data_IF_511940476180
#
_entry.id   IF_511940476180
#
_cell.length_a   1.000
_cell.length_b   1.000
_cell.length_c   1.000
_cell.angle_alpha   90.00
_cell.angle_beta   90.00
_cell.angle_gamma   90.00
#
_symmetry.space_group_name_H-M   'P 1'
#
loop_
_entity.id
_entity.type
_entity.pdbx_description
1 polymer ?
#
# COMPACT_ATOMS: atom_id res chain seq x y z
N UNK A 1 -4.91 20.51 3.10
CA UNK A 1 -4.52 19.59 3.21
C UNK A 1 -3.77 19.01 3.66
N UNK A 2 -4.42 18.05 4.74
CA UNK A 2 -4.54 17.13 6.07
C UNK A 2 -3.95 15.97 5.34
N UNK A 3 -2.72 15.48 5.49
CA UNK A 3 -2.62 14.03 5.21
C UNK A 3 -2.54 13.01 6.62
N UNK A 4 -3.07 11.73 6.95
CA UNK A 4 -2.98 10.71 7.68
C UNK A 4 -2.17 10.02 7.68
N UNK A 5 -1.49 9.85 9.02
CA UNK A 5 0.00 8.98 8.90
C UNK A 5 -0.29 8.11 9.85
N UNK A 6 -0.54 6.83 9.37
CA UNK A 6 -0.37 5.51 10.61
C UNK A 6 0.37 4.51 10.36
N UNK A 7 1.17 4.08 11.54
CA UNK A 7 2.68 3.27 11.59
C UNK A 7 1.96 1.75 12.00
N UNK A 8 2.64 0.85 11.43
CA UNK A 8 1.55 -0.39 11.78
C UNK A 8 2.98 -1.54 11.79
N UNK A 9 3.21 -2.33 13.07
CA UNK A 9 4.41 -3.15 13.59
C UNK A 9 4.08 -4.35 13.14
N UNK A 10 4.57 -5.00 12.11
CA UNK A 10 4.45 -6.42 11.86
C UNK A 10 6.03 -7.62 12.16
N UNK A 11 6.00 -8.08 13.05
CA UNK A 11 7.37 -8.49 13.72
C UNK A 11 8.39 -7.07 13.74
N UNK A 12 9.79 -7.02 13.10
CA UNK A 12 10.87 -6.08 13.19
C UNK A 12 10.48 -5.07 12.03
N UNK A 13 9.04 -4.84 11.29
CA UNK A 13 8.91 -4.22 9.75
C UNK A 13 8.21 -2.95 10.72
N UNK A 14 8.79 -2.32 10.26
CA UNK A 14 7.71 -0.71 9.91
C UNK A 14 7.01 -0.36 8.90
N UNK A 15 5.68 -0.24 9.14
CA UNK A 15 5.09 -0.16 7.81
C UNK A 15 4.54 1.46 7.88
N UNK A 16 4.62 2.10 6.67
CA UNK A 16 3.88 3.56 6.81
C UNK A 16 2.87 3.34 5.95
N UNK A 17 1.68 4.14 6.42
CA UNK A 17 0.34 3.97 5.66
C UNK A 17 0.18 5.46 5.38
N UNK A 18 -0.48 6.35 4.46
CA UNK A 18 -1.35 7.60 4.23
C UNK A 18 -2.07 7.62 3.38
N UNK A 19 -3.36 7.96 4.11
CA UNK A 19 -4.30 9.00 3.24
C UNK A 19 -4.84 10.00 2.90
N UNK A 20 -5.02 10.71 1.89
CA UNK A 20 -5.57 11.87 2.12
C UNK A 20 -7.52 12.05 2.55
N UNK A 21 -6.98 12.79 3.53
CA UNK A 21 -8.55 13.13 4.57
C UNK A 21 -9.71 14.04 3.36
N UNK A 22 -9.08 14.43 3.04
CA UNK A 22 -10.00 15.41 1.87
C UNK A 22 -10.46 14.79 0.60
N UNK A 23 -9.44 14.38 -0.10
CA UNK A 23 -10.44 13.41 -0.96
C UNK A 23 -9.83 11.97 -0.73
N UNK A 24 -10.94 10.99 -0.57
CA UNK A 24 -10.48 9.78 -0.83
C UNK A 24 -9.88 9.08 -1.98
N UNK A 25 -8.74 9.15 -2.10
CA UNK A 25 -7.87 8.45 -3.27
C UNK A 25 -7.60 6.83 -3.02
N UNK A 26 -7.66 6.71 -1.74
CA UNK A 26 -7.36 5.45 -1.43
C UNK A 26 -6.24 5.49 -0.66
N UNK A 27 -5.42 4.33 0.06
CA UNK A 27 -4.32 4.10 1.02
C UNK A 27 -3.55 4.34 -0.03
N UNK A 28 -2.42 4.65 0.23
CA UNK A 28 -0.91 4.43 -0.18
C UNK A 28 0.32 4.11 1.28
N UNK A 29 0.88 2.92 1.00
CA UNK A 29 2.10 2.87 1.78
C UNK A 29 3.41 3.30 1.10
N UNK A 30 4.40 3.17 1.66
CA UNK A 30 5.71 3.72 1.99
C UNK A 30 6.26 2.34 1.46
N UNK A 31 6.86 2.13 0.00
CA UNK A 31 8.06 1.30 -0.15
C UNK A 31 9.65 1.09 0.57
N UNK A 32 10.16 0.24 0.94
CA UNK A 32 11.61 0.25 1.05
C UNK A 32 12.96 1.10 0.26
N UNK A 33 12.05 1.61 -0.81
CA UNK A 33 12.92 2.58 -1.94
C UNK A 33 12.56 3.64 -1.46
N UNK A 34 11.37 3.94 -0.81
CA UNK A 34 11.00 5.58 0.06
C UNK A 34 9.97 6.20 -1.55
N UNK A 35 9.42 5.36 -2.09
CA UNK A 35 7.88 5.73 -2.89
C UNK A 35 6.83 5.44 -2.43
N UNK A 36 6.01 5.91 -2.58
CA UNK A 36 4.42 5.72 -2.23
C UNK A 36 3.49 4.90 -3.35
N UNK A 37 3.25 4.03 -2.84
CA UNK A 37 2.25 3.31 -3.77
C UNK A 37 0.98 3.03 -3.18
N UNK A 38 0.16 3.05 -4.26
CA UNK A 38 -1.48 2.84 -4.22
C UNK A 38 -1.80 1.67 -3.88
N UNK A 39 -3.12 1.11 -2.71
CA UNK A 39 -3.62 -0.24 -2.54
C UNK A 39 -3.91 -0.69 -3.86
N UNK A 40 -4.29 -0.18 -5.03
CA UNK A 40 -4.68 -0.52 -6.20
C UNK A 40 -3.92 -1.52 -6.99
N UNK A 41 -2.25 -1.40 -6.80
CA UNK A 41 -1.54 -1.70 -7.72
C UNK A 41 -0.73 -2.98 -6.65
N UNK A 42 -1.53 -3.28 -5.41
CA UNK A 42 0.19 -4.06 -4.51
C UNK A 42 -1.20 -5.41 -4.23
N UNK A 43 -2.18 -5.54 -4.98
CA UNK A 43 -2.85 -6.99 -4.90
C UNK A 43 -3.15 -7.74 -6.37
N UNK A 44 -3.00 -8.75 -6.21
CA UNK A 44 -2.94 -9.62 -7.48
C UNK A 44 -4.19 -9.64 -7.95
N UNK A 45 -5.27 -9.51 -7.35
CA UNK A 45 -6.85 -9.67 -7.83
C UNK A 45 -7.02 -10.91 -6.81
N UNK A 46 -8.70 -11.28 -6.70
CA UNK A 46 -8.91 -12.19 -6.52
C UNK A 46 -10.07 -13.33 -7.51
N UNK A 47 -9.99 -14.62 -6.85
CA UNK A 47 -10.77 -16.02 -7.35
C UNK A 47 -11.09 -15.08 -8.79
N UNK A 48 -10.24 -15.66 -9.38
CA UNK A 48 -10.26 -15.50 -11.39
C UNK A 48 -10.38 -13.78 -11.91
N UNK A 49 -10.21 -12.74 -11.16
CA UNK A 49 -10.31 -11.43 -11.33
C UNK A 49 -9.07 -10.61 -11.66
N UNK A 50 -8.20 -11.14 -12.38
CA UNK A 50 -6.79 -10.36 -12.15
C UNK A 50 -6.31 -9.24 -12.38
N UNK A 51 -5.77 -8.89 -11.48
CA UNK A 51 -5.39 -6.93 -11.17
C UNK A 51 -4.46 -6.88 -12.10
N UNK A 52 -4.95 -6.29 -13.72
CA UNK A 52 -4.15 -5.79 -14.62
C UNK A 52 -3.06 -4.88 -14.35
N UNK A 53 -2.75 -4.26 -13.14
CA UNK A 53 -2.60 -3.26 -12.64
C UNK A 53 -1.19 -3.34 -11.32
N UNK A 54 -1.62 -5.07 -11.35
CA UNK A 54 -0.76 -6.11 -10.52
C UNK A 54 0.91 -5.24 -10.20
N UNK A 55 1.66 -4.91 -9.53
CA UNK A 55 3.14 -4.64 -9.68
C UNK A 55 3.53 -5.18 -8.32
N UNK A 56 4.02 -6.19 -8.74
CA UNK A 56 5.09 -7.45 -7.94
C UNK A 56 5.97 -6.92 -6.51
N UNK A 57 7.00 -6.23 -7.68
CA UNK A 57 8.24 -5.58 -6.81
C UNK A 57 7.48 -4.53 -6.27
N UNK A 58 6.58 -3.31 -6.60
CA UNK A 58 6.08 -2.65 -5.25
C UNK A 58 5.11 -3.19 -4.26
N UNK A 59 4.33 -4.76 -4.17
CA UNK A 59 3.95 -5.49 -2.91
C UNK A 59 5.45 -5.85 -2.27
N UNK A 60 6.23 -6.32 -3.17
CA UNK A 60 7.46 -6.97 -2.31
C UNK A 60 8.09 -5.61 -1.32
N UNK A 61 8.28 -4.58 -2.20
CA UNK A 61 8.65 -3.25 -1.17
C UNK A 61 7.99 -2.68 -0.21
N UNK A 62 6.89 -2.66 -0.52
CA UNK A 62 5.93 -2.30 1.33
C UNK A 62 5.99 -3.02 2.33
N UNK A 63 6.33 -4.47 2.02
CA UNK A 63 6.18 -5.68 3.13
C UNK A 63 4.56 -5.53 3.46
N UNK A 64 4.03 -5.43 2.96
CA UNK A 64 2.08 -5.44 3.29
C UNK A 64 1.29 -6.62 2.97
N UNK A 65 0.93 -7.14 4.00
CA UNK A 65 0.33 -8.24 3.60
C UNK A 65 -1.60 -7.69 4.41
N UNK A 66 -1.36 -7.77 2.87
CA UNK A 66 -3.51 -6.83 2.79
C UNK A 66 -4.33 -8.03 2.50
N UNK A 67 -5.54 -8.25 3.45
CA UNK A 67 -6.32 -9.61 3.18
C UNK A 67 -6.89 -9.77 2.00
#
# INVERSE_FOLDING_TARGET
MYLQIDYVKTGSIYIVSRQNVEIPTGVEYMGTDGNWYHTSVLKPGKNGNINANFNNEAAEMTHIQLP
#
